data_IF_923319090338
#
_entry.id   IF_923319090338
#
_cell.length_a   1.000
_cell.length_b   1.000
_cell.length_c   1.000
_cell.angle_alpha   90.00
_cell.angle_beta   90.00
_cell.angle_gamma   90.00
#
_symmetry.space_group_name_H-M   'P 1'
#
loop_
_entity.id
_entity.type
_entity.pdbx_description
1 polymer ?
#
# COMPACT_ATOMS: atom_id res chain seq x y z
N UNK A 1 33.99 44.09 -7.38
CA UNK A 1 33.82 42.50 -7.91
C UNK A 1 33.28 41.74 -6.55
N UNK A 2 31.97 41.82 -5.60
CA UNK A 2 31.93 40.93 -4.74
C UNK A 2 32.02 39.19 -4.72
N UNK A 3 33.34 38.92 -4.37
CA UNK A 3 33.76 37.40 -4.15
C UNK A 3 32.51 36.53 -3.09
N UNK A 4 31.69 35.96 -4.41
CA UNK A 4 31.01 34.90 -3.61
C UNK A 4 31.46 33.66 -3.15
N UNK A 5 32.06 33.67 -1.86
CA UNK A 5 32.91 32.59 -1.44
C UNK A 5 31.47 31.04 -1.00
N UNK A 6 31.27 30.06 -1.35
CA UNK A 6 30.47 29.22 -1.40
C UNK A 6 30.44 28.25 -0.33
N UNK A 7 30.44 29.09 0.71
CA UNK A 7 30.76 27.95 1.91
C UNK A 7 29.82 26.74 2.23
N UNK A 8 29.88 25.86 1.36
CA UNK A 8 29.15 24.10 2.18
C UNK A 8 29.46 23.01 1.58
N UNK A 9 31.30 22.71 2.40
CA UNK A 9 31.55 21.86 2.30
C UNK A 9 30.67 20.95 3.10
N UNK A 10 29.34 20.47 3.17
CA UNK A 10 28.68 19.45 3.79
C UNK A 10 29.02 18.67 2.45
N UNK A 11 29.31 17.17 3.35
CA UNK A 11 29.52 15.96 2.57
C UNK A 11 28.12 15.53 1.95
N UNK A 12 28.00 15.07 0.76
CA UNK A 12 26.87 14.84 0.04
C UNK A 12 25.80 13.93 1.16
N UNK A 13 26.04 12.75 1.77
CA UNK A 13 26.57 11.85 2.51
C UNK A 13 25.44 12.35 3.79
N UNK A 14 25.98 13.13 4.32
CA UNK A 14 25.45 14.19 5.40
C UNK A 14 23.79 14.72 5.30
N UNK A 15 23.94 14.83 4.30
CA UNK A 15 22.18 15.75 3.67
C UNK A 15 21.60 14.62 3.28
N UNK A 16 21.72 13.45 2.72
CA UNK A 16 21.29 11.81 2.97
C UNK A 16 20.68 11.93 3.96
N UNK A 17 21.61 11.27 4.81
CA UNK A 17 21.22 10.82 6.35
C UNK A 17 19.72 11.49 6.92
N UNK A 18 20.13 12.88 6.91
CA UNK A 18 19.09 14.13 7.35
C UNK A 18 17.50 14.06 6.63
N UNK A 19 17.88 13.99 5.35
CA UNK A 19 16.22 13.46 5.02
C UNK A 19 15.67 11.84 5.23
N UNK A 20 16.14 10.52 5.61
CA UNK A 20 16.33 9.51 6.02
C UNK A 20 15.56 9.40 7.44
N UNK A 21 16.23 10.83 8.55
CA UNK A 21 16.51 10.30 9.75
C UNK A 21 15.28 11.03 10.58
N UNK A 22 14.35 11.94 9.96
CA UNK A 22 13.18 12.63 9.91
C UNK A 22 12.57 12.45 8.46
N UNK A 23 11.34 11.95 8.53
CA UNK A 23 10.04 11.56 7.84
C UNK A 23 9.47 13.01 7.38
N UNK A 24 10.12 13.70 6.12
CA UNK A 24 10.14 15.03 5.42
C UNK A 24 8.53 15.54 5.83
N UNK A 25 7.94 14.92 6.73
CA UNK A 25 6.27 15.45 7.01
C UNK A 25 6.23 15.40 8.57
N UNK A 26 7.13 14.39 9.16
CA UNK A 26 7.27 14.28 10.64
C UNK A 26 6.63 12.83 10.83
N UNK A 27 7.12 12.02 11.77
CA UNK A 27 6.36 10.62 12.61
C UNK A 27 4.74 10.58 12.54
N UNK A 28 3.92 11.83 13.03
CA UNK A 28 2.79 12.48 13.42
C UNK A 28 1.61 11.43 11.82
N UNK A 29 2.43 12.52 10.58
CA UNK A 29 1.78 12.00 9.46
C UNK A 29 2.14 10.82 8.46
N UNK A 30 2.97 9.75 9.08
CA UNK A 30 2.89 9.08 8.89
C UNK A 30 2.58 7.82 9.36
N UNK A 31 1.68 8.16 10.81
CA UNK A 31 1.05 7.46 11.47
C UNK A 31 -0.45 7.64 11.18
N UNK A 32 -0.56 8.60 10.56
CA UNK A 32 -2.21 9.34 10.18
C UNK A 32 -2.08 8.32 9.11
N UNK A 33 -1.37 8.46 7.73
CA UNK A 33 -1.70 8.06 6.78
C UNK A 33 -1.86 6.44 6.47
N UNK A 34 -1.21 5.73 7.45
CA UNK A 34 -0.59 4.12 7.94
C UNK A 34 -1.81 3.71 8.49
N UNK A 35 -2.33 4.61 9.66
CA UNK A 35 -3.80 4.69 10.22
C UNK A 35 -5.26 4.57 8.95
N UNK A 36 -5.11 5.61 7.85
CA UNK A 36 -6.64 5.67 7.06
C UNK A 36 -6.15 4.40 6.05
N UNK A 37 -4.82 4.13 5.79
CA UNK A 37 -4.38 2.78 4.71
C UNK A 37 -5.29 1.21 5.51
N UNK A 38 -4.68 1.39 6.68
CA UNK A 38 -5.10 -0.12 7.60
C UNK A 38 -6.91 0.42 7.78
N UNK A 39 -7.31 1.42 8.18
CA UNK A 39 -8.59 1.61 7.39
C UNK A 39 -9.31 0.76 6.58
N UNK A 40 -9.07 1.44 5.59
CA UNK A 40 -9.18 1.05 4.11
C UNK A 40 -8.87 -0.43 4.22
N UNK A 41 -7.83 -0.88 4.35
CA UNK A 41 -7.35 -2.69 4.08
C UNK A 41 -8.43 -3.22 4.99
N UNK A 42 -8.61 -2.87 6.35
CA UNK A 42 -9.78 -3.79 7.00
C UNK A 42 -11.47 -3.77 6.76
N UNK A 43 -11.55 -2.56 6.28
CA UNK A 43 -12.99 -2.27 5.36
C UNK A 43 -13.18 -3.59 4.33
N UNK A 44 -12.16 -3.50 3.66
CA UNK A 44 -11.83 -5.01 2.52
C UNK A 44 -12.09 -6.53 3.07
N UNK A 45 -11.21 -6.46 4.29
CA UNK A 45 -11.03 -7.71 4.89
C UNK A 45 -12.55 -8.51 5.25
N UNK A 46 -13.41 -7.18 6.07
CA UNK A 46 -14.32 -7.63 6.63
C UNK A 46 -15.55 -8.29 6.40
N UNK A 47 -15.70 -8.57 5.17
CA UNK A 47 -16.44 -9.05 3.95
C UNK A 47 -15.81 -10.86 3.68
N UNK A 48 -17.04 -11.61 3.94
CA UNK A 48 -17.21 -13.01 3.89
C UNK A 48 -16.82 -13.25 2.52
N UNK A 49 -16.45 -12.11 1.56
CA UNK A 49 -16.10 -12.49 0.21
C UNK A 49 -14.57 -12.56 -0.09
N UNK A 50 -13.97 -12.60 0.94
CA UNK A 50 -12.28 -12.84 1.49
C UNK A 50 -12.26 -14.30 2.24
N UNK A 51 -11.90 -15.24 1.51
CA UNK A 51 -11.19 -16.34 2.39
C UNK A 51 -9.79 -16.88 2.24
N UNK A 52 -9.71 -16.95 3.38
CA UNK A 52 -8.25 -17.75 4.14
C UNK A 52 -7.52 -17.31 5.56
N UNK A 53 -6.75 -17.63 5.87
CA UNK A 53 -6.39 -17.26 7.48
C UNK A 53 -5.85 -16.41 7.22
N UNK A 54 -5.26 -15.44 5.87
CA UNK A 54 -4.59 -14.01 5.90
C UNK A 54 -4.30 -12.60 6.71
N UNK A 55 -3.51 -12.31 7.13
CA UNK A 55 -3.69 -10.52 8.05
C UNK A 55 -3.09 -9.50 6.94
N UNK A 56 -3.89 -9.37 5.98
CA UNK A 56 -4.12 -7.80 5.13
C UNK A 56 -3.64 -7.24 5.47
N UNK A 57 -3.41 -6.48 7.00
CA UNK A 57 -3.19 -5.34 7.72
C UNK A 57 -1.24 -5.82 7.55
N UNK A 58 -0.99 -6.49 7.52
CA UNK A 58 0.43 -6.70 7.39
C UNK A 58 0.77 -6.63 5.64
N UNK A 59 0.61 -6.98 5.00
CA UNK A 59 0.11 -6.82 3.72
C UNK A 59 0.24 -4.82 3.19
N UNK A 60 -0.74 -4.55 3.85
CA UNK A 60 -0.39 -2.64 3.51
C UNK A 60 0.40 -1.78 4.44
N UNK A 61 0.74 -2.58 5.84
CA UNK A 61 1.95 -1.78 6.47
C UNK A 61 2.99 -1.80 5.75
N UNK A 62 3.61 -3.52 5.16
CA UNK A 62 4.72 -3.88 4.02
C UNK A 62 4.78 -2.95 2.76
N UNK A 63 3.34 -2.68 2.50
CA UNK A 63 3.29 -1.74 1.45
C UNK A 63 3.35 -0.05 1.47
N UNK A 64 2.71 0.67 2.60
CA UNK A 64 3.17 1.65 2.66
C UNK A 64 4.47 1.82 3.48
N UNK A 65 5.12 1.08 3.83
CA UNK A 65 6.82 1.08 3.83
C UNK A 65 7.48 1.01 3.03
N UNK A 66 6.73 0.06 2.09
CA UNK A 66 7.83 0.24 0.88
C UNK A 66 7.91 1.34 0.07
N UNK A 67 6.73 2.00 -0.16
CA UNK A 67 6.23 3.21 -0.59
C UNK A 67 6.77 4.11 -0.44
N UNK A 68 7.15 4.09 0.90
CA UNK A 68 7.61 5.05 1.71
C UNK A 68 9.28 5.01 1.42
N UNK A 69 9.92 4.16 1.49
CA UNK A 69 10.49 4.11 1.56
C UNK A 69 11.76 4.58 -0.33
N UNK A 70 10.75 3.78 -1.34
CA UNK A 70 11.24 3.97 -2.40
C UNK A 70 10.82 5.25 -2.55
N UNK A 71 9.75 6.33 -2.21
CA UNK A 71 9.72 7.46 -2.69
C UNK A 71 10.91 8.61 -2.44
N UNK A 72 11.90 7.90 -1.29
CA UNK A 72 12.98 8.75 -0.65
C UNK A 72 14.24 8.37 -1.17
N UNK A 73 13.72 7.18 -2.03
CA UNK A 73 15.39 6.28 -2.40
C UNK A 73 16.26 6.91 -3.43
N UNK A 74 15.62 8.11 -4.30
CA UNK A 74 16.32 8.85 -5.27
C UNK A 74 16.46 8.21 -6.63
N UNK A 75 16.07 7.01 -6.47
CA UNK A 75 15.23 5.71 -7.86
C UNK A 75 14.76 7.22 -8.75
N UNK A 76 15.08 6.25 -10.04
CA UNK A 76 14.32 6.86 -11.00
C UNK A 76 12.71 6.43 -11.07
N UNK A 77 11.87 7.22 -11.26
CA UNK A 77 9.92 7.09 -10.73
C UNK A 77 10.13 5.85 -11.94
N UNK A 78 10.09 5.31 -12.80
CA UNK A 78 9.60 4.25 -13.32
C UNK A 78 9.89 3.22 -12.87
N UNK A 79 11.55 2.89 -12.78
CA UNK A 79 12.39 2.02 -11.96
C UNK A 79 11.59 1.88 -10.48
N UNK A 80 11.22 2.53 -9.33
CA UNK A 80 10.52 2.39 -8.60
C UNK A 80 8.72 1.82 -9.11
N UNK A 81 8.01 2.42 -10.01
CA UNK A 81 6.72 2.08 -10.12
C UNK A 81 6.81 -0.14 -10.58
N UNK A 82 7.85 0.16 -11.32
CA UNK A 82 8.50 -1.43 -12.05
C UNK A 82 8.94 -1.99 -10.86
N UNK A 83 9.51 -2.02 -10.13
CA UNK A 83 9.67 -2.74 -8.49
C UNK A 83 8.52 -2.95 -7.69
N UNK A 84 7.59 -1.45 -7.15
CA UNK A 84 6.57 -1.94 -6.68
C UNK A 84 5.60 -2.72 -7.07
N UNK A 85 5.39 -3.02 -8.45
CA UNK A 85 4.37 -3.50 -9.32
C UNK A 85 5.06 -5.68 -8.87
N UNK A 86 6.51 -5.59 -9.49
CA UNK A 86 6.84 -7.29 -9.39
C UNK A 86 6.63 -7.40 -7.68
N UNK A 87 7.68 -6.60 -6.94
CA UNK A 87 7.34 -6.97 -5.12
C UNK A 87 5.39 -7.17 -5.12
N UNK A 88 4.67 -6.20 -5.30
CA UNK A 88 3.26 -6.86 -5.41
C UNK A 88 2.71 -8.59 -5.48
N UNK A 89 3.40 -8.38 -6.92
CA UNK A 89 2.91 -9.76 -7.58
C UNK A 89 3.61 -11.11 -6.14
N UNK A 90 5.14 -10.50 -6.56
CA UNK A 90 5.73 -11.82 -5.47
C UNK A 90 4.89 -11.68 -4.10
N UNK A 91 4.34 -10.33 -3.47
CA UNK A 91 3.63 -10.42 -2.07
C UNK A 91 2.55 -11.22 -2.14
N UNK A 92 1.43 -11.18 -3.46
CA UNK A 92 0.35 -11.67 -3.69
C UNK A 92 0.41 -13.16 -3.82
N UNK A 93 1.48 -13.41 -4.18
CA UNK A 93 1.73 -14.95 -4.03
C UNK A 93 2.45 -15.57 -2.94
N UNK A 94 3.30 -15.08 -2.42
CA UNK A 94 3.36 -15.53 -0.82
C UNK A 94 2.47 -15.79 -0.03
N UNK A 95 1.71 -14.57 0.35
CA UNK A 95 0.78 -14.38 1.07
C UNK A 95 -0.38 -14.79 0.78
N UNK A 96 -0.99 -15.49 -0.31
CA UNK A 96 -1.46 -16.46 -1.07
C UNK A 96 -1.49 -17.80 -0.53
N UNK A 97 -0.02 -17.56 -1.20
CA UNK A 97 0.46 -19.62 -0.35
C UNK A 97 0.50 -20.03 0.97
N UNK A 98 0.28 -18.52 1.69
CA UNK A 98 0.75 -18.78 3.39
C UNK A 98 -0.72 -19.04 3.73
N UNK A 99 -1.76 -18.22 3.37
CA UNK A 99 -2.89 -18.37 4.24
C UNK A 99 -3.67 -19.62 3.67
N UNK A 100 -3.26 -20.23 2.41
CA UNK A 100 -4.30 -21.59 2.24
C UNK A 100 -2.76 -22.53 2.34
N UNK A 101 -3.17 -22.91 3.62
CA UNK A 101 -1.82 -24.25 4.20
C UNK A 101 -2.49 -25.75 3.20
N UNK A 102 -3.99 -25.54 2.69
CA UNK A 102 -4.09 -26.81 2.15
C UNK A 102 -3.92 -26.98 0.80
N UNK A 103 -3.24 -26.49 -0.06
CA UNK A 103 -2.78 -25.88 -1.14
C UNK A 103 -1.88 -27.00 -1.33
N UNK A 104 -0.78 -27.47 -0.35
CA UNK A 104 0.36 -28.33 -0.40
C UNK A 104 1.21 -28.60 0.57
N UNK A 105 1.70 -29.29 1.31
CA UNK A 105 2.31 -29.95 2.00
C UNK A 105 2.88 -29.02 2.41
N UNK A 106 4.35 -28.20 1.59
CA UNK A 106 5.14 -27.06 2.05
C UNK A 106 5.03 -25.82 0.87
N UNK A 107 5.46 -24.79 1.44
CA UNK A 107 5.23 -23.62 0.49
C UNK A 107 5.87 -23.53 -1.13
N UNK A 108 6.75 -24.13 -1.20
CA UNK A 108 7.04 -24.05 -2.47
C UNK A 108 5.98 -24.80 -3.26
N UNK A 109 5.21 -25.72 -3.03
CA UNK A 109 4.59 -26.81 -3.02
C UNK A 109 3.01 -25.59 -3.51
N UNK A 110 2.81 -25.16 -2.21
CA UNK A 110 1.76 -24.12 -2.55
C UNK A 110 1.67 -22.98 -3.50
N UNK A 111 2.77 -22.65 -3.49
CA UNK A 111 3.55 -21.64 -4.29
C UNK A 111 2.92 -22.05 -6.00
N UNK A 112 3.23 -23.52 -6.15
CA UNK A 112 3.28 -24.04 -7.36
C UNK A 112 1.59 -24.59 -7.77
N UNK A 113 0.61 -24.21 -6.80
CA UNK A 113 -0.39 -24.96 -6.68
C UNK A 113 -1.24 -23.34 -7.21
N UNK A 114 -0.68 -22.12 -6.78
CA UNK A 114 -1.37 -20.69 -7.21
C UNK A 114 -1.07 -21.07 -8.26
N UNK A 115 -0.03 -20.51 -8.68
CA UNK A 115 0.33 -20.39 -10.38
C UNK A 115 -0.11 -21.73 -11.00
N UNK A 116 -0.30 -22.87 -11.34
CA UNK A 116 -1.20 -23.56 -11.95
C UNK A 116 -2.71 -23.47 -12.09
N UNK A 117 -3.42 -22.61 -10.85
CA UNK A 117 -4.56 -22.32 -10.66
C UNK A 117 -4.63 -21.15 -11.24
N UNK A 118 -3.64 -19.93 -11.48
CA UNK A 118 -3.83 -18.59 -12.39
C UNK A 118 -3.44 -19.41 -13.67
N UNK A 119 -2.60 -20.55 -13.76
CA UNK A 119 -2.32 -20.50 -15.30
C UNK A 119 -3.72 -20.99 -15.97
N UNK A 120 -4.34 -22.15 -15.25
CA UNK A 120 -5.84 -22.60 -15.89
C UNK A 120 -7.32 -21.53 -15.96
N UNK A 121 -7.01 -20.74 -14.89
CA UNK A 121 -7.73 -19.55 -14.98
C UNK A 121 -7.42 -18.51 -16.58
N UNK A 122 -6.30 -18.58 -16.45
CA UNK A 122 -6.09 -17.69 -18.11
C UNK A 122 -6.54 -18.33 -19.01
N UNK A 123 -5.88 -20.06 -19.22
CA UNK A 123 -6.53 -20.65 -20.44
C UNK A 123 -7.73 -20.63 -20.80
N UNK A 124 -8.55 -20.72 -19.68
CA UNK A 124 -10.69 -21.16 -19.46
C UNK A 124 -11.00 -19.73 -19.97
N UNK A 125 -11.99 -20.36 -21.39
CA UNK A 125 -12.99 -19.24 -21.69
C UNK A 125 -14.18 -19.04 -20.37
N UNK A 126 -14.44 -18.43 -20.12
CA UNK A 126 -15.28 -18.28 -18.41
C UNK A 126 -16.23 -19.50 -17.84
N UNK A 127 -16.49 -20.44 -17.48
CA UNK A 127 -16.27 -21.51 -17.15
C UNK A 127 -16.19 -21.92 -15.44
N UNK A 128 -17.65 -21.71 -14.77
CA UNK A 128 -17.57 -21.33 -13.26
C UNK A 128 -17.39 -22.91 -12.49
N UNK A 129 -15.78 -22.65 -12.19
CA UNK A 129 -15.34 -23.97 -10.96
C UNK A 129 -15.84 -23.64 -9.65
N UNK A 130 -16.80 -24.00 -8.83
CA UNK A 130 -16.99 -23.32 -7.65
C UNK A 130 -16.36 -22.70 -6.37
N UNK A 131 -14.94 -23.83 -6.87
CA UNK A 131 -13.84 -23.77 -5.49
C UNK A 131 -12.69 -23.32 -5.79
N UNK A 132 -12.96 -22.55 -6.64
CA UNK A 132 -11.32 -22.10 -7.41
C UNK A 132 -11.17 -20.53 -7.40
N UNK A 133 -12.25 -19.50 -7.30
CA UNK A 133 -12.54 -18.57 -6.64
C UNK A 133 -11.63 -17.68 -5.90
N UNK A 134 -11.91 -18.62 -4.87
CA UNK A 134 -11.34 -17.54 -3.23
C UNK A 134 -9.66 -17.37 -3.64
N UNK A 135 -8.81 -18.18 -4.18
CA UNK A 135 -7.73 -18.03 -4.01
C UNK A 135 -7.20 -17.57 -4.90
N UNK A 136 -7.48 -17.57 -6.02
CA UNK A 136 -6.88 -16.23 -6.80
C UNK A 136 -7.91 -14.99 -6.91
N UNK A 137 -9.18 -14.88 -6.43
CA UNK A 137 -9.60 -13.51 -5.45
C UNK A 137 -8.77 -12.79 -4.08
N UNK A 138 -8.32 -13.19 -3.40
CA UNK A 138 -7.42 -13.10 -2.42
C UNK A 138 -5.93 -12.76 -2.94
N UNK A 139 -6.04 -13.50 -4.01
CA UNK A 139 -5.00 -12.80 -4.97
C UNK A 139 -4.69 -11.26 -5.37
N UNK A 140 -5.72 -11.58 -5.98
CA UNK A 140 -6.15 -10.17 -6.87
C UNK A 140 -6.40 -9.19 -5.31
N UNK A 141 -7.11 -8.95 -4.58
CA UNK A 141 -7.15 -8.59 -3.15
C UNK A 141 -5.63 -7.56 -2.42
N UNK A 142 -4.96 -9.07 -2.65
CA UNK A 142 -3.34 -8.82 -2.02
C UNK A 142 -2.80 -7.70 -2.77
N UNK A 143 -2.88 -7.93 -3.84
CA UNK A 143 -2.02 -7.73 -5.45
C UNK A 143 -2.51 -5.80 -5.09
N UNK A 144 -3.79 -5.91 -5.46
CA UNK A 144 -4.41 -4.41 -5.11
C UNK A 144 -4.07 -3.72 -4.30
N UNK A 145 -4.20 -4.67 -2.85
CA UNK A 145 -4.24 -3.71 -1.18
C UNK A 145 -2.46 -3.25 -1.63
N UNK A 146 -1.89 -4.24 -2.03
CA UNK A 146 0.01 -3.59 -2.22
C UNK A 146 -0.07 -2.45 -3.04
N UNK A 147 -0.99 -2.26 -4.21
CA UNK A 147 -0.11 -1.29 -5.24
C UNK A 147 -1.09 0.28 -5.02
N UNK A 148 -2.06 -0.17 -4.23
CA UNK A 148 -2.96 1.14 -3.73
C UNK A 148 -2.42 1.65 -2.36
N UNK A 149 -1.74 0.64 -1.39
CA UNK A 149 -0.86 1.04 -0.60
C UNK A 149 0.21 2.05 -0.69
N UNK A 150 0.83 1.02 -1.48
CA UNK A 150 2.11 1.57 -2.25
C UNK A 150 1.82 3.20 -2.91
N UNK A 151 1.04 3.10 -3.83
CA UNK A 151 1.14 4.56 -5.04
C UNK A 151 0.10 5.67 -3.93
N UNK A 152 -0.66 5.23 -2.82
CA UNK A 152 -1.06 6.33 -1.97
C UNK A 152 0.33 6.62 -0.80
N UNK A 153 1.42 5.71 -0.43
CA UNK A 153 2.71 6.60 -0.12
C UNK A 153 3.35 7.24 -0.66
N UNK A 154 3.73 6.91 -1.87
CA UNK A 154 3.99 7.31 -3.15
C UNK A 154 3.79 9.21 -3.18
N UNK A 155 2.69 9.37 -3.65
CA UNK A 155 1.50 10.38 -3.97
C UNK A 155 1.86 11.21 -2.60
N UNK A 156 1.69 10.47 -1.46
CA UNK A 156 2.46 11.55 -0.45
C UNK A 156 3.83 11.71 -0.14
N UNK A 157 4.74 10.90 -0.15
CA UNK A 157 5.96 11.22 0.21
C UNK A 157 7.07 11.46 -1.00
N UNK A 158 6.25 11.21 -2.44
CA UNK A 158 7.04 12.01 -2.98
C UNK A 158 6.56 13.23 -4.29
N UNK A 159 5.47 13.13 -3.81
CA UNK A 159 4.93 14.57 -4.55
C UNK A 159 4.60 15.88 -3.53
N UNK A 160 4.40 15.00 -2.49
CA UNK A 160 3.72 15.37 -1.24
C UNK A 160 2.15 16.38 -1.56
N UNK A 161 1.48 15.28 -1.89
CA UNK A 161 -0.04 15.84 -1.96
C UNK A 161 -0.73 14.75 -1.34
N UNK A 162 -1.30 15.28 -0.17
CA UNK A 162 -1.83 14.63 0.83
C UNK A 162 -3.59 14.63 0.22
N UNK A 163 -3.86 14.80 -0.76
CA UNK A 163 -5.27 14.56 -0.69
C UNK A 163 -5.30 13.37 -1.61
N UNK A 164 -4.35 13.53 -2.59
CA UNK A 164 -3.92 12.28 -3.73
C UNK A 164 -3.65 11.37 -3.19
N UNK A 165 -2.95 10.78 -2.17
CA UNK A 165 -2.91 9.73 -1.16
C UNK A 165 -3.90 9.46 -0.21
N UNK A 166 -4.95 10.15 0.16
CA UNK A 166 -6.39 9.60 0.82
C UNK A 166 -7.11 9.23 -0.05
N UNK A 167 -7.55 9.65 -1.79
CA UNK A 167 -8.23 9.16 -2.63
C UNK A 167 -7.97 7.29 -3.09
N UNK A 168 -6.92 7.17 -2.54
CA UNK A 168 -6.86 5.78 -2.85
C UNK A 168 -7.47 4.48 -2.12
N UNK A 169 -6.89 5.05 -0.63
CA UNK A 169 -7.74 4.14 0.47
C UNK A 169 -9.37 4.72 0.70
N UNK A 170 -10.09 5.49 0.18
CA UNK A 170 -11.34 6.21 -0.26
C UNK A 170 -12.01 5.22 -1.39
N UNK A 171 -11.35 5.07 -1.97
CA UNK A 171 -11.96 4.34 -3.12
C UNK A 171 -12.04 2.94 -3.33
N UNK A 172 -11.05 2.20 -2.15
CA UNK A 172 -11.50 1.20 -1.50
C UNK A 172 -12.33 1.10 -0.59
N UNK A 173 -12.39 1.78 0.23
CA UNK A 173 -13.45 1.88 1.24
C UNK A 173 -14.64 1.69 0.38
N UNK A 174 -14.77 2.57 -0.23
CA UNK A 174 -16.67 2.83 -1.41
C UNK A 174 -16.77 1.37 -2.21
N UNK A 175 -15.13 0.48 -2.74
CA UNK A 175 -15.93 -0.12 -3.34
C UNK A 175 -16.52 -1.10 -2.62
N UNK A 176 -15.76 -1.65 -1.22
CA UNK A 176 -15.72 -2.13 -0.34
C UNK A 176 -17.22 -2.05 0.06
N UNK A 177 -17.48 -0.88 0.46
CA UNK A 177 -19.33 -0.57 0.97
C UNK A 177 -20.21 -1.07 -0.05
N UNK A 178 -19.49 -0.35 -1.07
CA UNK A 178 -20.77 -1.15 -2.63
C UNK A 178 -20.71 -2.54 -2.60
N UNK A 179 -19.75 -3.60 -2.38
CA UNK A 179 -19.98 -4.83 -2.54
C UNK A 179 -20.97 -5.39 -1.47
N UNK A 180 -20.84 -4.85 0.44
CA UNK A 180 -21.78 -5.30 1.64
C UNK A 180 -22.47 -3.49 1.93
N UNK A 181 -23.36 -3.67 1.24
CA UNK A 181 -24.51 -2.85 2.09
C UNK A 181 -24.80 -2.79 3.25
N UNK A 182 -24.21 -2.29 4.36
CA UNK A 182 -24.23 -3.09 5.82
C UNK A 182 -23.65 -2.63 6.51
N UNK A 183 -22.00 -2.06 6.13
CA UNK A 183 -20.86 -1.96 7.08
C UNK A 183 -21.21 -0.73 7.64
N UNK A 184 -22.31 -0.02 7.55
CA UNK A 184 -22.66 1.17 7.98
C UNK A 184 -21.79 2.20 7.71
N UNK A 185 -21.56 3.21 8.42
CA UNK A 185 -20.95 4.69 8.09
C UNK A 185 -19.52 4.99 8.68
N UNK A 186 -19.20 3.77 9.42
CA UNK A 186 -18.21 4.09 10.65
C UNK A 186 -16.55 4.28 10.04
N UNK A 187 -16.75 3.57 8.58
CA UNK A 187 -15.39 3.61 7.36
C UNK A 187 -14.99 4.74 6.85
N UNK A 188 -16.43 5.92 6.77
CA UNK A 188 -16.49 6.77 5.68
C UNK A 188 -15.64 8.07 7.30
N UNK A 189 -16.32 7.84 8.13
CA UNK A 189 -16.28 8.80 8.91
C UNK A 189 -14.93 8.75 9.80
N UNK A 190 -14.23 7.25 10.14
CA UNK A 190 -12.83 7.45 10.04
C UNK A 190 -11.80 7.72 9.22
N UNK A 191 -12.38 7.64 7.71
CA UNK A 191 -11.80 8.65 6.52
C UNK A 191 -11.17 9.50 7.30
N UNK A 192 -13.02 10.64 6.75
CA UNK A 192 -13.22 12.11 7.05
C UNK A 192 -12.35 12.68 8.11
N UNK A 193 -12.17 12.01 9.24
CA UNK A 193 -11.51 12.37 10.41
C UNK A 193 -9.82 12.09 10.02
N UNK A 194 -9.63 11.06 9.84
CA UNK A 194 -8.27 10.44 9.39
C UNK A 194 -7.66 11.72 8.41
N UNK A 195 -8.51 12.14 7.22
CA UNK A 195 -8.09 12.72 6.18
C UNK A 195 -8.00 13.91 6.89
N UNK A 196 -8.73 14.72 7.85
CA UNK A 196 -8.71 16.32 8.48
C UNK A 196 -7.35 16.20 9.17
N UNK A 197 -7.01 15.34 9.89
CA UNK A 197 -6.14 15.50 10.91
C UNK A 197 -4.48 15.00 10.13
N UNK A 198 -4.59 14.54 8.88
CA UNK A 198 -3.44 14.52 8.27
C UNK A 198 -2.98 15.59 7.25
N UNK A 199 -4.46 16.29 6.58
CA UNK A 199 -4.57 17.78 6.01
C UNK A 199 -3.97 18.32 7.05
N UNK A 200 -4.24 18.61 8.24
CA UNK A 200 -3.59 19.33 9.24
C UNK A 200 -2.49 19.05 9.68
N UNK A 201 -2.08 18.22 10.25
CA UNK A 201 -0.72 18.02 10.54
C UNK A 201 0.52 18.07 8.63
N UNK A 202 0.05 17.86 7.96
CA UNK A 202 0.59 17.84 6.40
C UNK A 202 1.29 19.57 6.63
N UNK A 203 -0.09 20.63 6.54
CA UNK A 203 0.08 21.80 6.13
C UNK A 203 0.68 22.25 6.98
N UNK A 204 0.27 22.26 8.85
CA UNK A 204 0.76 22.64 9.93
C UNK A 204 2.29 22.02 9.98
N UNK A 205 2.86 21.37 9.19
CA UNK A 205 4.41 21.12 9.22
C UNK A 205 5.06 22.01 7.93
N UNK A 206 4.36 22.00 6.96
CA UNK A 206 4.42 22.89 6.18
C UNK A 206 4.92 24.20 6.42
N UNK A 207 3.97 24.71 7.13
CA UNK A 207 4.06 26.36 7.54
C UNK A 207 5.26 26.24 8.31
N UNK A 208 6.07 25.40 9.07
CA UNK A 208 7.02 25.26 10.14
C UNK A 208 8.08 25.43 9.07
N UNK A 209 8.28 24.89 7.79
CA UNK A 209 9.58 25.07 7.29
C UNK A 209 9.53 26.37 6.36
N UNK A 210 8.21 27.31 5.76
CA UNK A 210 8.96 28.26 5.22
C UNK A 210 8.58 29.74 6.09
#
# INVERSE_FOLDING_TARGET
MADVTIQSGRPLAALHRSRLARPAEGWVVAGLHLAIVLLATGTVTGGDWVTGDGNLAIVAVVAVLGGASLAKSGILDMLSHLVAFWTGIGAAWLFTATAFPALGANLPGRMVSVADRARVWLAATPGPGPDEGGVLLLGTVVFTTWVGAYASAWVLYRRGWPLGSIVLPAVAIFTALGIRPGSGVAPLAGLAIGAVFLLGAHFGFQRRLA
#
